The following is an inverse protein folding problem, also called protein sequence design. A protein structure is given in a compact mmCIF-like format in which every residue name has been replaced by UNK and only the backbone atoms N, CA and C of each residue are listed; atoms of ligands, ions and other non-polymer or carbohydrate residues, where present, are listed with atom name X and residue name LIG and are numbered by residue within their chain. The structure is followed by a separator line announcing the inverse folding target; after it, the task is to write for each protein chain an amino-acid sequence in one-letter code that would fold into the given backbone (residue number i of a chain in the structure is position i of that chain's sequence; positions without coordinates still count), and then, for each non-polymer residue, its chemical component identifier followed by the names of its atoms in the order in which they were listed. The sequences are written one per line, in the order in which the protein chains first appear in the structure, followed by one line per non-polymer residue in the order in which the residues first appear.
data_IF_831469362824
#
_entry.id   IF_831469362824
#
_cell.length_a   1.000
_cell.length_b   1.000
_cell.length_c   1.000
_cell.angle_alpha   90.00
_cell.angle_beta   90.00
_cell.angle_gamma   90.00
#
_symmetry.space_group_name_H-M   'P 1'
#
loop_
_entity.id
_entity.type
_entity.pdbx_description
1 polymer ?
#
# COMPACT_ATOMS: atom_id res chain seq x y z
N UNK A 1 -12.93 25.18 0.84
CA UNK A 1 -12.93 24.07 1.70
C UNK A 1 -14.30 24.08 2.36
N UNK A 2 -14.91 22.88 1.99
CA UNK A 2 -16.21 22.08 2.18
C UNK A 2 -16.63 21.12 3.49
N UNK A 3 -17.44 21.21 4.12
CA UNK A 3 -17.92 20.26 5.28
C UNK A 3 -18.79 19.13 4.10
N UNK A 4 -18.83 18.16 4.59
CA UNK A 4 -19.14 16.71 3.94
C UNK A 4 -19.32 15.97 5.25
N UNK A 5 -20.40 15.51 5.49
CA UNK A 5 -20.74 14.05 6.35
C UNK A 5 -19.40 12.81 5.96
N UNK A 6 -19.56 12.22 7.19
CA UNK A 6 -18.65 11.04 6.76
C UNK A 6 -18.66 10.36 6.09
N UNK A 7 -18.60 9.39 5.11
CA UNK A 7 -19.04 8.48 4.48
C UNK A 7 -18.28 6.98 4.38
N UNK A 8 -18.01 6.12 4.64
CA UNK A 8 -17.18 5.04 4.23
C UNK A 8 -17.41 5.04 2.83
N UNK A 9 -16.23 5.41 2.17
CA UNK A 9 -16.46 4.71 0.82
C UNK A 9 -15.81 3.51 0.60
N UNK A 10 -15.64 2.75 -0.60
CA UNK A 10 -14.91 2.05 -1.38
C UNK A 10 -13.05 2.36 -1.39
N UNK A 11 -12.36 1.10 -0.57
CA UNK A 11 -11.28 1.47 -0.25
C UNK A 11 -9.92 0.80 -0.88
N UNK A 12 -9.00 1.11 -1.04
CA UNK A 12 -7.90 0.14 -1.32
C UNK A 12 -7.23 -0.75 -0.19
N UNK A 13 -6.78 -2.05 0.54
CA UNK A 13 -6.18 -2.19 1.89
C UNK A 13 -4.77 -2.05 1.81
N UNK A 14 -4.48 -1.61 2.72
CA UNK A 14 -2.73 -1.53 2.96
C UNK A 14 -2.63 -2.36 4.12
N UNK A 15 -1.94 -3.58 3.75
CA UNK A 15 -2.00 -4.36 4.77
C UNK A 15 -0.57 -5.00 4.95
N UNK A 16 0.06 -4.81 6.24
CA UNK A 16 1.12 -5.32 6.53
C UNK A 16 1.55 -6.96 7.45
N UNK A 17 2.29 -7.73 6.09
CA UNK A 17 3.02 -8.92 7.15
C UNK A 17 4.09 -8.67 7.76
N UNK A 18 4.02 -8.75 9.08
CA UNK A 18 5.33 -8.85 9.89
C UNK A 18 5.33 -10.12 10.46
N UNK A 19 6.54 -10.66 10.23
CA UNK A 19 7.34 -12.03 11.01
C UNK A 19 8.76 -12.26 10.61
N UNK A 20 9.29 -12.88 11.53
CA UNK A 20 10.92 -13.19 11.03
C UNK A 20 10.87 -14.17 9.83
N UNK A 21 12.55 -14.36 8.72
CA UNK A 21 12.55 -15.24 8.57
C UNK A 21 11.91 -16.68 8.65
N UNK A 22 11.53 -17.45 7.18
CA UNK A 22 10.28 -18.63 7.45
C UNK A 22 9.16 -18.64 8.49
N UNK A 23 8.40 -17.81 8.61
CA UNK A 23 7.44 -17.89 9.04
C UNK A 23 6.05 -17.74 8.18
N UNK A 24 6.30 -17.83 6.89
CA UNK A 24 5.43 -18.12 5.82
C UNK A 24 4.71 -16.88 5.92
N UNK A 25 5.61 -15.56 5.82
CA UNK A 25 4.92 -14.32 5.15
C UNK A 25 4.70 -14.48 3.73
N UNK A 26 5.50 -14.63 2.71
CA UNK A 26 5.28 -14.94 1.83
C UNK A 26 3.75 -15.93 0.94
N UNK A 27 4.18 -16.81 1.69
CA UNK A 27 2.67 -17.82 1.44
C UNK A 27 1.58 -17.18 1.58
N UNK A 28 1.88 -16.77 3.11
CA UNK A 28 0.16 -16.05 3.80
C UNK A 28 -0.23 -15.04 3.00
N UNK A 29 0.85 -14.04 2.44
CA UNK A 29 0.81 -12.63 1.26
C UNK A 29 0.07 -13.39 -0.01
N UNK A 30 0.35 -14.76 -0.56
CA UNK A 30 -0.07 -15.36 -1.46
C UNK A 30 -1.85 -15.41 -1.63
N UNK A 31 -1.88 -16.75 -0.29
CA UNK A 31 -3.41 -17.11 -0.26
C UNK A 31 -4.14 -15.36 0.32
N UNK A 32 -3.78 -14.76 0.67
CA UNK A 32 -4.54 -13.52 0.91
C UNK A 32 -4.79 -12.82 -0.37
N UNK A 33 -3.67 -12.44 -0.73
CA UNK A 33 -4.06 -11.87 -2.21
C UNK A 33 -4.73 -12.75 -3.64
N UNK A 34 -4.71 -13.68 -3.64
CA UNK A 34 -5.37 -14.78 -4.33
C UNK A 34 -7.02 -14.32 -3.85
N UNK A 35 -7.30 -14.68 -2.47
CA UNK A 35 -8.64 -14.78 -1.99
C UNK A 35 -9.29 -13.10 -2.29
N UNK A 36 -8.43 -11.95 -2.44
CA UNK A 36 -8.78 -10.63 -2.36
C UNK A 36 -9.20 -10.15 -4.25
N UNK A 37 -8.05 -10.90 -4.87
CA UNK A 37 -8.33 -10.50 -6.37
C UNK A 37 -9.33 -11.89 -6.98
N UNK A 38 -9.50 -13.02 -6.30
CA UNK A 38 -10.32 -14.23 -7.01
C UNK A 38 -9.84 -14.57 -8.54
N UNK A 39 -8.47 -14.41 -8.98
CA UNK A 39 -7.60 -14.05 -10.33
C UNK A 39 -6.13 -14.25 -9.84
N UNK A 40 -5.28 -15.76 -9.94
CA UNK A 40 -4.01 -15.38 -9.86
C UNK A 40 -3.19 -14.21 -11.12
N UNK A 41 -3.97 -14.15 -12.03
CA UNK A 41 -2.97 -12.77 -13.22
C UNK A 41 -3.40 -11.96 -12.73
N UNK A 42 -3.75 -11.25 -11.75
CA UNK A 42 -4.56 -9.98 -11.29
C UNK A 42 -3.03 -9.71 -9.75
N UNK A 43 -3.12 -10.88 -9.25
CA UNK A 43 -1.90 -10.98 -8.49
C UNK A 43 -0.41 -10.80 -8.83
N UNK A 44 0.13 -9.90 -8.57
CA UNK A 44 1.77 -9.56 -8.63
C UNK A 44 2.73 -9.64 -7.45
N UNK A 45 3.66 -10.01 -7.53
CA UNK A 45 4.83 -10.02 -6.67
C UNK A 45 6.23 -8.55 -6.63
N UNK A 46 6.31 -8.15 -5.54
CA UNK A 46 7.33 -7.35 -6.37
C UNK A 46 8.45 -8.15 -4.78
N UNK A 47 9.62 -8.78 -5.78
CA UNK A 47 10.32 -9.94 -5.67
C UNK A 47 11.55 -9.12 -5.08
N UNK A 48 12.32 -8.88 -3.80
CA UNK A 48 13.66 -8.59 -3.80
C UNK A 48 14.07 -9.30 -3.17
N UNK A 49 13.71 -10.93 -2.68
CA UNK A 49 14.36 -11.85 -1.88
C UNK A 49 15.18 -13.15 -2.72
N UNK A 50 15.56 -12.66 -4.14
CA UNK A 50 15.65 -13.30 -4.97
C UNK A 50 15.34 -14.44 -5.35
N UNK A 51 14.29 -14.28 -6.38
CA UNK A 51 12.97 -14.88 -6.63
C UNK A 51 12.59 -15.95 -5.96
N UNK A 52 12.59 -15.92 -4.57
CA UNK A 52 11.70 -16.70 -3.58
C UNK A 52 10.33 -16.38 -3.74
N UNK A 53 9.78 -15.79 -3.89
CA UNK A 53 8.20 -15.69 -4.91
C UNK A 53 7.72 -16.83 -5.50
N UNK A 54 8.72 -17.44 -6.33
CA UNK A 54 8.56 -18.17 -7.75
C UNK A 54 8.86 -19.72 -7.30
N UNK A 55 9.09 -19.74 -5.73
CA UNK A 55 8.76 -21.18 -5.21
C UNK A 55 7.48 -21.66 -4.61
N UNK A 56 6.58 -20.35 -4.91
CA UNK A 56 5.47 -20.98 -4.62
C UNK A 56 4.70 -20.60 -6.11
N UNK A 57 5.42 -21.00 -6.78
CA UNK A 57 4.40 -21.22 -8.27
C UNK A 57 3.43 -22.21 -8.39
N UNK A 58 3.27 -23.55 -7.41
CA UNK A 58 2.53 -24.21 -7.49
C UNK A 58 1.37 -23.65 -7.32
N UNK A 59 1.09 -22.84 -6.51
CA UNK A 59 -0.12 -22.07 -5.87
C UNK A 59 -1.38 -21.40 -7.09
N UNK A 60 -0.59 -21.45 -8.19
CA UNK A 60 -1.65 -20.40 -9.04
C UNK A 60 -0.33 -19.72 -10.02
N UNK A 61 -0.75 -19.27 -10.76
CA UNK A 61 -0.23 -18.24 -12.05
C UNK A 61 0.05 -16.62 -11.84
N UNK A 62 0.32 -16.59 -10.26
CA UNK A 62 0.94 -15.01 -10.04
C UNK A 62 1.81 -14.27 -11.21
N UNK A 63 1.85 -12.96 -10.78
CA UNK A 63 3.67 -12.21 -11.45
C UNK A 63 3.93 -11.96 -10.68
N UNK A 64 5.74 -12.10 -11.07
CA UNK A 64 6.19 -11.46 -10.30
C UNK A 64 7.17 -10.38 -11.39
N UNK A 65 7.67 -9.47 -9.95
CA UNK A 65 8.63 -8.28 -10.71
C UNK A 65 9.49 -8.64 -10.11
N UNK A 66 10.65 -8.94 -10.45
CA UNK A 66 12.21 -9.06 -9.96
C UNK A 66 12.61 -7.85 -9.40
N UNK A 67 12.76 -7.55 -8.32
CA UNK A 67 13.66 -6.22 -8.57
C UNK A 67 14.85 -6.34 -7.50
N UNK A 68 15.95 -6.38 -8.57
CA UNK A 68 17.66 -6.43 -7.75
C UNK A 68 18.12 -4.57 -7.31
N UNK A 69 19.12 -5.51 -6.41
CA UNK A 69 20.24 -3.50 -6.05
C UNK A 69 20.28 -2.51 -6.65
N UNK A 70 20.14 -1.40 -6.84
CA UNK A 70 19.51 -0.88 -5.77
C UNK A 70 18.30 -0.74 -5.03
N UNK A 71 17.89 -1.46 -3.76
CA UNK A 71 16.77 -0.98 -3.31
C UNK A 71 16.46 0.23 -2.51
N UNK A 72 16.57 1.20 -3.41
CA UNK A 72 16.36 2.86 -3.22
C UNK A 72 14.68 2.75 -3.01
N UNK A 73 14.38 3.93 -2.45
CA UNK A 73 13.03 4.56 -2.37
C UNK A 73 12.20 4.38 -3.92
N UNK A 74 12.68 5.12 -4.60
CA UNK A 74 12.21 5.28 -5.99
C UNK A 74 12.27 4.37 -6.88
N UNK A 75 13.30 3.47 -6.86
CA UNK A 75 12.58 2.21 -7.69
C UNK A 75 11.48 1.36 -6.95
N UNK A 76 11.57 1.39 -6.07
CA UNK A 76 9.95 0.67 -5.29
C UNK A 76 8.71 1.45 -6.20
N UNK A 77 9.01 2.86 -5.78
CA UNK A 77 7.88 3.50 -6.72
C UNK A 77 7.66 3.60 -7.72
N UNK A 78 8.70 2.90 -8.94
CA UNK A 78 8.78 2.46 -10.39
C UNK A 78 8.06 1.17 -10.24
N UNK A 79 8.55 0.33 -9.68
CA UNK A 79 7.64 -0.87 -9.76
C UNK A 79 6.39 -1.29 -9.25
N UNK A 80 6.14 -0.40 -8.06
CA UNK A 80 4.59 -0.18 -7.94
C UNK A 80 4.15 0.18 -8.96
N UNK A 81 4.38 1.81 -9.86
CA UNK A 81 3.95 1.97 -10.65
C UNK A 81 3.45 0.72 -12.11
N UNK A 82 4.94 0.31 -12.17
CA UNK A 82 4.55 -1.07 -13.18
C UNK A 82 3.71 -2.17 -13.35
N UNK A 83 3.23 -2.26 -11.62
CA UNK A 83 2.58 -3.05 -11.23
C UNK A 83 0.59 -2.62 -11.65
N UNK A 84 0.51 -1.55 -11.21
CA UNK A 84 -1.16 -0.61 -11.69
C UNK A 84 -1.23 -0.56 -12.86
N UNK A 85 0.43 -0.19 -13.80
CA UNK A 85 -0.46 0.36 -15.01
C UNK A 85 0.08 -1.01 -15.94
N UNK A 86 0.15 -2.63 -15.35
CA UNK A 86 -0.02 -3.59 -15.89
C UNK A 86 -1.54 -4.54 -15.51
N UNK A 87 -2.64 -3.18 -14.68
CA UNK A 87 -3.71 -4.26 -14.47
C UNK A 87 -3.17 -4.48 -13.22
N UNK A 88 -2.30 -4.70 -12.77
CA UNK A 88 -2.27 -5.68 -11.11
C UNK A 88 -3.44 -4.95 -10.22
N UNK A 89 -4.20 -6.03 -9.91
CA UNK A 89 -5.32 -5.62 -8.14
C UNK A 89 -4.99 -6.13 -6.87
N UNK A 90 -3.84 -6.63 -7.11
CA UNK A 90 -3.21 -7.08 -5.56
C UNK A 90 -1.47 -6.97 -5.56
N UNK A 91 -0.96 -5.89 -5.05
CA UNK A 91 0.71 -6.12 -5.11
C UNK A 91 0.94 -6.48 -3.71
N UNK A 92 1.83 -7.43 -4.01
CA UNK A 92 2.58 -8.12 -2.95
C UNK A 92 4.11 -7.35 -2.49
N UNK A 93 4.52 -6.57 -2.04
CA UNK A 93 6.04 -6.14 -1.88
C UNK A 93 6.39 -7.00 -0.86
N UNK A 94 7.56 -8.22 -1.20
CA UNK A 94 8.19 -8.89 -0.29
C UNK A 94 9.70 -8.97 -0.72
N UNK A 95 10.43 -8.52 -0.12
CA UNK A 95 10.01 -7.96 1.07
C UNK A 95 10.35 -6.01 1.44
N UNK A 96 9.53 -5.17 2.01
CA UNK A 96 9.64 -3.46 2.06
C UNK A 96 10.92 -3.40 3.07
N UNK A 97 11.22 -4.40 4.01
CA UNK A 97 12.41 -3.95 4.52
C UNK A 97 13.75 -3.90 3.86
N UNK A 98 13.67 -4.04 2.53
CA UNK A 98 14.98 -4.03 1.62
C UNK A 98 15.05 -2.28 1.37
N UNK A 99 14.01 -1.82 1.24
CA UNK A 99 13.92 -0.07 0.92
C UNK A 99 14.59 0.61 2.23
N UNK A 100 14.32 0.22 3.40
CA UNK A 100 15.09 0.56 4.25
C UNK A 100 16.44 0.06 5.22
N UNK A 101 16.83 -0.86 5.09
CA UNK A 101 17.85 -1.85 5.53
C UNK A 101 18.74 -2.31 4.37
N UNK A 102 18.32 -2.94 3.02
CA UNK A 102 18.80 -3.25 1.81
C UNK A 102 19.86 -2.67 1.06
N UNK A 103 20.57 -3.25 0.52
CA UNK A 103 22.04 -2.60 -0.71
C UNK A 103 20.99 -1.28 -1.33
N UNK A 104 21.44 -0.35 -1.15
CA UNK A 104 20.69 0.85 -1.59
C UNK A 104 19.58 1.28 -1.02
N UNK A 105 19.27 1.03 0.45
CA UNK A 105 18.46 1.40 0.94
C UNK A 105 18.31 2.69 1.81
N UNK A 106 17.24 2.84 2.42
CA UNK A 106 17.38 4.30 2.94
C UNK A 106 18.68 4.35 4.12
N UNK A 107 19.28 3.32 4.62
CA UNK A 107 19.95 3.65 6.17
C UNK A 107 21.44 3.90 4.88
N UNK A 108 21.51 2.99 3.96
CA UNK A 108 22.84 3.13 3.36
C UNK A 108 22.84 4.57 2.97
N UNK A 109 21.93 5.26 1.90
CA UNK A 109 21.84 6.21 1.26
C UNK A 109 21.91 7.46 2.36
N UNK A 110 21.50 7.25 3.32
CA UNK A 110 21.32 8.34 4.90
C UNK A 110 23.31 8.12 4.92
N UNK A 111 23.95 7.11 5.36
CA UNK A 111 25.55 7.05 5.14
C UNK A 111 26.12 7.71 4.19
N UNK A 112 25.57 7.52 3.17
CA UNK A 112 26.11 8.01 1.41
C UNK A 112 26.06 9.17 1.84
N UNK A 113 24.91 9.92 1.63
CA UNK A 113 24.73 11.58 2.35
C UNK A 113 25.64 12.07 3.18
N UNK A 114 25.72 11.47 4.24
CA UNK A 114 26.27 11.84 5.58
C UNK A 114 27.48 12.50 5.33
N UNK A 115 28.19 11.48 4.58
CA UNK A 115 29.82 11.34 4.34
C UNK A 115 30.03 12.48 3.56
N UNK A 116 29.39 12.38 2.43
CA UNK A 116 29.43 13.79 1.38
C UNK A 116 29.05 14.40 1.63
N UNK A 117 28.07 14.79 2.35
CA UNK A 117 27.67 16.75 2.64
C UNK A 117 27.56 16.84 3.66
N UNK A 118 27.41 16.27 4.80
CA UNK A 118 27.36 16.79 6.21
C UNK A 118 28.11 15.82 7.43
N UNK A 119 29.62 16.28 6.63
CA UNK A 119 30.83 15.32 6.94
C UNK A 119 30.97 14.61 8.47
N UNK A 120 30.40 13.56 7.71
CA UNK A 120 29.80 12.03 8.43
C UNK A 120 28.46 12.60 9.41
N UNK A 121 27.65 13.40 9.67
CA UNK A 121 26.63 13.70 10.63
C UNK A 121 25.39 13.36 9.54
N UNK A 122 25.36 12.26 9.97
CA UNK A 122 23.75 10.81 9.83
C UNK A 122 22.74 12.15 10.12
N UNK A 123 22.42 12.21 11.04
CA UNK A 123 21.29 13.16 11.62
C UNK A 123 20.78 14.10 11.15
N UNK A 124 21.91 14.88 10.52
CA UNK A 124 21.31 15.61 9.76
C UNK A 124 21.02 15.77 8.01
N UNK A 125 21.59 14.35 7.48
CA UNK A 125 21.46 13.32 6.25
C UNK A 125 20.21 13.08 6.19
N UNK A 126 19.31 13.15 7.28
CA UNK A 126 17.83 12.11 7.56
C UNK A 126 17.19 13.63 6.58
N UNK A 127 17.17 15.30 6.78
CA UNK A 127 16.65 15.90 6.11
C UNK A 127 16.33 15.39 4.31
N UNK A 128 16.93 15.03 3.98
CA UNK A 128 17.34 14.31 2.39
C UNK A 128 16.52 13.28 2.21
N UNK A 129 16.79 11.92 3.14
CA UNK A 129 16.74 11.00 2.96
C UNK A 129 15.63 10.60 3.53
N UNK A 130 14.85 11.43 4.81
CA UNK A 130 13.46 11.05 4.94
C UNK A 130 11.83 11.56 3.87
N UNK A 131 12.11 12.60 3.38
CA UNK A 131 11.52 13.10 1.79
C UNK A 131 11.69 11.75 1.11
N UNK A 132 12.15 11.23 0.71
CA UNK A 132 12.49 9.79 -0.22
C UNK A 132 11.61 8.58 0.17
N UNK A 133 12.02 8.54 1.32
CA UNK A 133 11.33 7.14 1.91
C UNK A 133 9.68 7.97 2.58
N UNK A 134 9.64 9.17 2.52
CA UNK A 134 7.84 9.63 2.89
C UNK A 134 7.44 9.77 1.36
N UNK A 135 8.16 9.70 0.23
CA UNK A 135 7.81 9.59 -0.91
C UNK A 135 7.10 7.97 -1.54
N UNK A 136 7.64 7.09 -0.52
CA UNK A 136 7.51 5.45 -1.37
C UNK A 136 6.75 5.40 -0.19
N UNK A 137 6.12 5.96 1.08
CA UNK A 137 5.10 5.77 1.70
C UNK A 137 3.82 6.02 1.31
N UNK A 138 3.93 7.34 0.49
CA UNK A 138 2.81 7.92 0.24
C UNK A 138 2.41 7.30 -1.09
N UNK A 139 3.03 6.48 -2.07
CA UNK A 139 3.04 6.05 -3.40
C UNK A 139 2.21 4.34 -2.67
N UNK A 140 2.72 3.58 -1.34
CA UNK A 140 1.94 2.42 -1.06
C UNK A 140 0.66 3.02 -0.93
N UNK A 141 0.50 4.25 0.32
CA UNK A 141 -1.00 4.85 0.71
C UNK A 141 -2.31 5.32 -0.57
N UNK A 142 -1.22 5.84 -1.63
CA UNK A 142 -1.88 6.17 -2.92
C UNK A 142 -2.21 4.99 -3.73
N UNK A 143 -1.22 4.17 -4.00
CA UNK A 143 -1.65 2.87 -4.85
C UNK A 143 -3.16 2.60 -5.50
N UNK A 144 -3.29 2.59 -6.82
CA UNK A 144 -4.68 2.06 -7.17
C UNK A 144 -5.24 0.74 -7.23
N UNK A 145 -4.33 -0.01 -6.41
CA UNK A 145 -4.43 -1.46 -6.10
C UNK A 145 -4.06 -1.82 -4.44
N UNK A 146 -4.72 -3.07 -4.00
CA UNK A 146 -4.19 -3.49 -3.11
C UNK A 146 -3.25 -3.54 -2.60
N UNK A 147 -2.37 -3.07 -1.86
CA UNK A 147 -0.42 -3.59 -1.06
C UNK A 147 -0.87 -4.07 0.14
N UNK A 148 -0.71 -5.26 0.27
CA UNK A 148 0.24 -6.52 1.01
C UNK A 148 1.75 -5.74 1.41
N UNK A 149 2.28 -5.23 2.04
CA UNK A 149 3.89 -5.53 2.45
C UNK A 149 4.12 -6.75 3.30
N UNK A 150 5.54 -7.38 3.58
CA UNK A 150 5.88 -7.85 4.21
C UNK A 150 7.01 -7.95 5.09
N UNK A 151 7.33 -7.45 6.21
CA UNK A 151 8.46 -6.24 6.89
C UNK A 151 9.35 -7.97 7.42
N UNK A 152 10.48 -7.85 7.39
CA UNK A 152 11.40 -8.83 8.48
C UNK A 152 11.22 -8.40 9.25
N UNK A 153 10.48 -9.29 10.56
CA UNK A 153 11.04 -8.84 11.81
C UNK A 153 12.01 -9.33 12.99
N UNK A 154 13.03 -8.53 14.23
CA UNK A 154 14.05 -9.58 14.91
C UNK A 154 13.83 -8.83 16.02
N UNK A 155 14.00 -10.00 16.83
CA UNK A 155 13.68 -9.51 18.68
C UNK A 155 14.57 -8.57 18.96
N UNK A 156 13.62 -7.36 19.77
CA UNK A 156 14.33 -6.09 19.89
C UNK A 156 14.57 -6.40 21.79
N UNK A 157 15.68 -5.81 22.02
CA UNK A 157 16.18 -6.06 23.33
C UNK A 157 16.67 -4.80 23.81
N UNK A 158 16.72 -4.95 24.85
CA UNK A 158 17.06 -3.28 25.77
C UNK A 158 17.99 -4.47 26.67
N UNK A 159 19.25 -3.33 27.18
CA UNK A 159 19.75 -3.50 28.26
C UNK A 159 19.44 -2.99 29.65
N UNK A 160 18.78 -3.92 30.44
CA UNK A 160 18.62 -3.77 32.06
C UNK A 160 19.94 -4.06 32.98
N UNK A 161 20.53 -2.87 33.03
CA UNK A 161 21.72 -2.81 33.81
C UNK A 161 23.15 -3.82 32.79
N UNK A 162 23.91 -4.56 33.58
CA UNK A 162 24.36 -5.89 32.52
C UNK A 162 23.60 -7.00 31.72
N UNK A 163 22.55 -6.62 31.36
CA UNK A 163 21.88 -8.21 30.96
C UNK A 163 20.97 -7.55 29.93
N UNK A 164 20.78 -8.44 29.02
CA UNK A 164 20.32 -8.14 28.20
C UNK A 164 18.59 -8.97 28.03
N UNK A 165 18.13 -8.31 27.99
CA UNK A 165 16.30 -8.29 28.22
C UNK A 165 15.25 -8.11 26.73
N UNK A 166 15.20 -9.20 26.46
CA UNK A 166 13.63 -9.60 25.25
C UNK A 166 12.86 -9.10 25.90
N UNK A 167 12.26 -7.54 24.37
CA UNK A 167 11.57 -7.17 25.28
C UNK A 167 10.15 -7.50 23.96
N UNK A 168 10.31 -7.80 22.68
CA UNK A 168 9.94 -8.28 22.15
C UNK A 168 10.20 -8.46 20.40
N UNK A 169 9.08 -8.75 19.73
CA UNK A 169 9.94 -8.35 17.84
C UNK A 169 9.37 -7.02 17.20
N UNK A 170 10.60 -6.59 16.92
CA UNK A 170 10.03 -5.00 15.74
C UNK A 170 10.62 -5.17 14.53
N UNK A 171 10.18 -4.49 14.05
CA UNK A 171 9.93 -4.36 12.17
C UNK A 171 11.36 -4.34 11.69
N UNK A 172 11.89 -4.94 10.81
CA UNK A 172 13.15 -4.22 10.28
C UNK A 172 12.63 -2.88 8.64
N UNK A 173 12.06 -1.88 9.81
CA UNK A 173 11.48 -0.45 8.69
C UNK A 173 11.66 0.32 9.86
N UNK A 174 11.30 1.84 8.94
CA UNK A 174 11.03 2.82 9.25
C UNK A 174 9.95 2.65 10.50
N UNK A 175 10.74 3.42 12.04
CA UNK A 175 9.77 3.30 13.52
C UNK A 175 8.38 4.23 12.74
N UNK A 176 7.24 3.80 13.15
CA UNK A 176 6.24 4.40 12.69
C UNK A 176 5.40 3.46 11.55
N UNK A 177 6.32 2.83 10.61
CA UNK A 177 5.25 2.12 9.47
C UNK A 177 4.10 1.56 9.25
N UNK A 178 4.02 0.45 10.57
CA UNK A 178 2.42 0.17 10.76
C UNK A 178 1.19 1.44 11.20
N UNK A 179 1.77 2.03 11.55
CA UNK A 179 0.67 3.42 12.11
C UNK A 179 0.41 3.79 10.54
N UNK A 180 0.67 3.98 9.36
CA UNK A 180 0.52 4.58 7.95
C UNK A 180 -0.55 3.43 7.51
N UNK A 181 -0.41 2.50 7.96
CA UNK A 181 -1.11 0.97 7.29
C UNK A 181 -2.56 1.04 7.46
N UNK A 182 -3.01 0.38 7.19
CA UNK A 182 -5.03 -0.03 7.89
C UNK A 182 -4.92 -1.13 8.56
N UNK A 183 -4.03 -2.26 7.97
CA UNK A 183 -3.77 -3.41 8.91
C UNK A 183 -2.67 -3.58 9.40
N UNK A 184 -1.61 -3.87 10.45
CA UNK A 184 -0.49 -4.67 10.25
C UNK A 184 -0.88 -6.18 11.49
N UNK A 185 -0.47 -7.42 10.40
CA UNK A 185 -0.54 -8.29 11.52
C UNK A 185 0.68 -9.38 11.71
N UNK A 186 0.95 -9.59 13.06
CA UNK A 186 2.41 -10.59 13.33
C UNK A 186 2.21 -11.60 13.02
N UNK A 187 3.07 -12.24 12.49
CA UNK A 187 2.94 -13.94 11.91
C UNK A 187 4.19 -14.61 12.98
N UNK A 188 3.67 -15.52 14.14
CA UNK A 188 4.55 -16.15 14.55
C UNK A 188 5.05 -17.61 13.65
N UNK A 189 6.62 -17.40 14.11
CA UNK A 189 7.33 -18.29 13.31
C UNK A 189 7.18 -20.03 13.51
N UNK A 190 6.36 -20.63 15.20
CA UNK A 190 6.76 -21.87 15.21
C UNK A 190 5.02 -22.36 14.85
N UNK A 191 4.09 -21.59 14.87
CA UNK A 191 2.57 -21.97 14.96
C UNK A 191 2.23 -21.33 13.28
N UNK A 192 2.81 -20.73 12.83
CA UNK A 192 2.72 -19.53 11.57
C UNK A 192 1.02 -19.08 11.81
N UNK A 193 0.64 -18.68 13.24
CA UNK A 193 -0.45 -18.08 13.52
C UNK A 193 -0.20 -16.43 13.50
N UNK A 194 -1.22 -16.16 12.50
CA UNK A 194 -1.84 -14.39 12.77
C UNK A 194 -1.89 -13.80 13.92
N UNK A 195 -1.77 -12.66 14.31
CA UNK A 195 -2.62 -11.33 15.28
C UNK A 195 -1.96 -10.13 14.76
N UNK A 196 -3.28 -9.95 15.03
CA UNK A 196 -3.50 -8.41 14.19
C UNK A 196 -3.07 -7.38 15.69
N UNK A 197 -1.99 -6.68 15.63
CA UNK A 197 -1.13 -5.55 16.42
C UNK A 197 -1.86 -4.16 15.92
N UNK A 198 -2.39 -4.16 14.62
CA UNK A 198 -3.35 -2.89 14.19
C UNK A 198 -4.47 -3.04 13.45
N UNK A 199 -5.30 -2.73 13.63
CA UNK A 199 -6.75 -2.90 12.73
C UNK A 199 -7.82 -2.10 12.63
N UNK A 200 -7.67 -1.25 11.76
CA UNK A 200 -8.38 -0.45 11.61
C UNK A 200 -9.99 -0.64 10.97
N UNK A 201 -10.26 -2.18 10.77
CA UNK A 201 -10.91 -2.76 9.96
C UNK A 201 -12.24 -3.24 10.57
N UNK A 202 -11.67 -3.47 11.94
CA UNK A 202 -12.34 -4.66 13.37
C UNK A 202 -12.63 -5.84 12.52
N UNK A 203 -12.04 -6.38 11.93
CA UNK A 203 -12.01 -7.66 11.60
C UNK A 203 -11.34 -8.89 12.31
N UNK A 204 -10.17 -8.25 13.04
CA UNK A 204 -9.11 -9.02 13.52
C UNK A 204 -9.38 -8.90 15.11
N UNK A 205 -9.37 -7.92 15.56
CA UNK A 205 -9.20 -7.30 16.86
C UNK A 205 -9.92 -8.40 17.77
N UNK A 206 -10.48 -9.25 17.83
CA UNK A 206 -11.18 -9.87 19.25
C UNK A 206 -11.48 -11.21 18.21
N UNK A 207 -10.50 -11.38 17.44
CA UNK A 207 -10.12 -12.96 17.31
C UNK A 207 -8.81 -13.57 17.55
N UNK A 208 -9.12 -14.79 17.96
CA UNK A 208 -7.82 -15.08 18.23
C UNK A 208 -6.71 -15.65 17.29
N UNK A 209 -5.76 -15.82 17.82
CA UNK A 209 -4.40 -16.22 16.75
C UNK A 209 -5.56 -16.82 15.25
N UNK A 210 -5.23 -16.61 14.34
CA UNK A 210 -5.82 -17.44 13.12
C UNK A 210 -4.72 -17.61 11.80
N UNK A 211 -4.68 -18.99 11.09
CA UNK A 211 -4.22 -19.12 10.05
C UNK A 211 -4.20 -17.74 8.95
N UNK A 212 -3.81 -17.63 8.23
CA UNK A 212 -3.87 -16.60 7.11
C UNK A 212 -4.40 -17.29 5.96
N UNK A 213 -5.29 -17.54 5.14
CA UNK A 213 -5.85 -18.33 4.08
C UNK A 213 -6.62 -17.41 2.93
N UNK A 214 -6.53 -18.13 2.02
CA UNK A 214 -7.54 -17.44 0.80
C UNK A 214 -9.03 -16.27 1.60
N UNK A 215 -9.89 -17.11 2.06
CA UNK A 215 -10.84 -16.79 3.23
C UNK A 215 -10.87 -15.78 3.84
N UNK A 216 -9.45 -15.14 4.53
CA UNK A 216 -9.31 -14.41 5.15
C UNK A 216 -8.98 -13.27 4.00
N UNK A 217 -8.73 -13.35 2.98
CA UNK A 217 -8.66 -12.12 1.63
C UNK A 217 -9.84 -11.61 1.11
N UNK A 218 -10.86 -12.49 0.81
CA UNK A 218 -12.39 -12.65 0.36
C UNK A 218 -13.06 -11.58 1.80
N UNK A 219 -12.98 -12.31 3.12
CA UNK A 219 -13.32 -11.37 3.74
C UNK A 219 -12.95 -9.77 4.42
N UNK A 220 -11.49 -9.88 3.99
CA UNK A 220 -11.15 -8.35 3.59
C UNK A 220 -11.41 -7.23 2.48
N UNK A 221 -11.59 -7.91 0.97
CA UNK A 221 -12.10 -7.92 -0.07
C UNK A 221 -13.72 -7.19 0.62
N UNK A 222 -14.41 -8.17 0.88
CA UNK A 222 -15.92 -7.62 1.24
C UNK A 222 -15.93 -6.65 2.09
N UNK A 223 -14.93 -5.96 3.03
CA UNK A 223 -14.59 -5.08 3.89
C UNK A 223 -14.52 -4.06 3.08
N UNK A 224 -13.54 -4.06 2.30
CA UNK A 224 -12.93 -3.08 1.46
C UNK A 224 -13.94 -2.36 0.19
N UNK A 225 -15.01 -2.92 -0.05
CA UNK A 225 -16.30 -3.03 -1.01
C UNK A 225 -17.62 -2.57 -0.52
N UNK A 226 -17.40 -2.77 0.99
CA UNK A 226 -18.74 -2.55 1.47
C UNK A 226 -18.95 -1.00 1.39
N UNK A 227 -18.25 0.06 1.65
CA UNK A 227 -18.21 1.21 1.30
C UNK A 227 -19.35 1.79 0.37
N UNK A 228 -19.88 3.02 0.15
CA UNK A 228 -20.46 3.51 -0.56
C UNK A 228 -19.37 4.02 -2.09
N UNK A 229 -19.96 3.44 -2.99
CA UNK A 229 -18.88 3.90 -4.26
C UNK A 229 -19.79 5.18 -4.32
N UNK A 230 -18.63 6.31 -4.73
CA UNK A 230 -19.06 7.52 -5.07
C UNK A 230 -18.00 7.60 -6.00
N UNK A 231 -19.00 7.64 -7.05
CA UNK A 231 -18.52 7.85 -8.21
C UNK A 231 -18.04 9.47 -8.14
N UNK A 232 -16.64 9.14 -8.45
CA UNK A 232 -15.70 10.53 -8.79
C UNK A 232 -16.01 11.17 -9.75
N UNK A 233 -17.19 12.49 -9.68
CA UNK A 233 -17.32 13.29 -10.25
C UNK A 233 -16.17 13.91 -11.01
N UNK A 234 -15.71 13.63 -12.62
CA UNK A 234 -14.83 14.66 -12.86
C UNK A 234 -15.22 15.76 -13.12
N UNK A 235 -14.46 17.12 -12.68
CA UNK A 235 -14.62 18.18 -12.16
C UNK A 235 -14.41 19.11 -13.60
N UNK A 236 -15.83 19.38 -14.41
CA UNK A 236 -16.22 19.91 -15.59
C UNK A 236 -15.46 21.45 -15.56
N UNK A 237 -14.67 21.40 -16.34
CA UNK A 237 -14.09 22.87 -17.07
C UNK A 237 -13.98 23.47 -18.21
N UNK A 238 -14.02 24.85 -18.20
CA UNK A 238 -14.92 25.26 -20.02
C UNK A 238 -13.38 24.30 -20.90
N UNK A 239 -12.29 24.21 -20.76
CA UNK A 239 -11.48 23.21 -21.84
C UNK A 239 -11.26 21.72 -21.96
N UNK A 240 -12.93 21.32 -20.98
CA UNK A 240 -13.31 20.13 -21.18
C UNK A 240 -13.32 19.52 -22.61
N UNK A 241 -13.14 18.13 -23.04
CA UNK A 241 -13.15 17.98 -24.50
C UNK A 241 -14.78 17.97 -25.21
N UNK A 242 -15.70 17.70 -24.28
CA UNK A 242 -17.19 17.58 -24.61
C UNK A 242 -18.21 18.55 -24.13
N UNK A 243 -17.09 20.13 -23.48
CA UNK A 243 -17.82 20.90 -22.95
C UNK A 243 -18.84 21.95 -24.01
N UNK A 244 -18.40 21.88 -25.26
CA UNK A 244 -19.33 22.46 -26.24
C UNK A 244 -20.26 21.42 -26.34
N UNK A 245 -20.30 20.50 -26.70
CA UNK A 245 -21.44 19.42 -26.69
C UNK A 245 -22.63 19.43 -25.66
N UNK A 246 -21.96 19.33 -24.32
CA UNK A 246 -23.15 19.37 -23.17
C UNK A 246 -23.63 20.95 -23.24
N UNK A 247 -23.13 22.11 -23.49
CA UNK A 247 -23.45 23.29 -23.55
C UNK A 247 -24.90 23.07 -24.92
N UNK A 248 -24.27 22.84 -26.01
CA UNK A 248 -25.51 22.37 -27.04
C UNK A 248 -26.85 21.63 -26.55
N UNK A 249 -26.25 20.40 -26.18
CA UNK A 249 -27.21 19.33 -25.33
C UNK A 249 -28.12 19.99 -24.21
N UNK A 250 -27.60 20.83 -23.33
CA UNK A 250 -28.41 21.98 -22.64
C UNK A 250 -29.44 22.86 -23.30
N UNK A 251 -29.00 23.29 -24.20
CA UNK A 251 -29.71 24.72 -25.04
C UNK A 251 -30.95 23.99 -25.86
N UNK A 252 -30.77 22.85 -26.32
CA UNK A 252 -31.56 22.31 -27.30
C UNK A 252 -32.29 20.72 -26.26
N UNK A 253 -32.36 21.62 -25.00
CA UNK A 253 -33.45 20.41 -24.20
C UNK A 253 -33.18 18.52 -23.99
N UNK A 254 -31.87 18.36 -24.78
CA UNK A 254 -31.83 17.03 -24.60
C UNK A 254 -31.10 16.33 -23.32
N UNK A 255 -30.68 17.13 -22.62
CA UNK A 255 -29.88 17.15 -21.48
C UNK A 255 -30.40 18.58 -20.35
N UNK A 256 -30.37 17.60 -19.24
CA UNK A 256 -30.93 18.87 -18.07
C UNK A 256 -29.28 19.05 -16.93
N UNK A 257 -29.15 20.62 -16.31
CA UNK A 257 -28.37 20.76 -15.64
C UNK A 257 -27.74 19.66 -15.06
N UNK A 258 -29.58 19.50 -14.17
CA UNK A 258 -29.19 18.12 -13.07
C UNK A 258 -28.91 16.50 -13.23
N UNK A 259 -28.77 16.08 -14.77
CA UNK A 259 -27.94 15.35 -15.51
C UNK A 259 -26.92 15.67 -15.76
N UNK A 260 -26.32 16.42 -15.95
CA UNK A 260 -24.90 17.08 -15.67
C UNK A 260 -24.09 16.53 -14.28
N UNK A 261 -24.89 17.06 -13.62
CA UNK A 261 -24.67 17.44 -12.11
C UNK A 261 -24.33 16.06 -11.81
N UNK A 262 -25.43 15.22 -12.03
CA UNK A 262 -25.03 13.54 -12.06
C UNK A 262 -23.70 12.97 -12.17
N UNK A 263 -22.80 13.20 -13.39
CA UNK A 263 -21.75 13.50 -13.39
C UNK A 263 -20.56 13.82 -13.24
N UNK A 264 -20.40 15.41 -13.02
CA UNK A 264 -19.69 16.17 -12.65
C UNK A 264 -20.10 17.04 -11.52
N UNK A 265 -19.04 17.34 -11.31
CA UNK A 265 -18.47 18.81 -10.39
C UNK A 265 -18.67 19.84 -10.99
N UNK A 266 -19.70 20.76 -11.02
CA UNK A 266 -19.72 22.23 -12.01
C UNK A 266 -20.08 22.70 -10.85
N UNK A 267 -18.59 24.21 -11.09
CA UNK A 267 -18.74 25.47 -10.52
C UNK A 267 -19.47 26.26 -10.73
N UNK A 268 -20.32 27.27 -10.20
CA UNK A 268 -21.11 28.09 -10.49
C UNK A 268 -20.62 28.87 -11.61
N UNK A 269 -19.60 28.89 -12.03
CA UNK A 269 -18.69 29.88 -13.18
C UNK A 269 -18.80 29.56 -14.32
N UNK A 270 -18.85 27.69 -14.31
CA UNK A 270 -19.02 26.87 -15.73
C UNK A 270 -20.92 26.71 -15.94
N UNK A 271 -21.30 26.69 -14.43
CA UNK A 271 -22.55 26.62 -14.87
C UNK A 271 -23.30 27.82 -15.98
N UNK A 272 -22.24 29.01 -15.48
CA UNK A 272 -23.28 30.15 -16.25
C UNK A 272 -22.16 29.91 -17.57
N UNK A 273 -21.46 29.41 -17.87
CA UNK A 273 -20.78 29.56 -19.53
C UNK A 273 -21.52 28.44 -19.76
N UNK A 274 -22.54 27.40 -19.09
CA UNK A 274 -23.01 26.11 -19.85
C UNK A 274 -24.49 26.91 -20.64
N UNK A 275 -25.13 27.68 -19.82
CA UNK A 275 -25.98 28.12 -20.25
C UNK A 275 -25.76 29.38 -21.35
#
# INVERSE_FOLDING_TARGET
MQLKKAQRKKVFLRLNLSAPSGAGKTYSALLMAYGMAGDWSKVVVIDTENGSASLYSHLGEFNVLDLQPPFSPERFIEAITSCEDAGMEVIIIDSSSHEWSGAGGCLEINEKIAAARYKGNTWSAWNETTPRHDKFVNKVLQARAHVITCTRSKTETVLDGNKVKKIGMKDIQRDGWEYELTVNLSIDRDTHMAIASKDRTQLFQIVDPFIITADTGRMVKEWCESGVTIDEKEVLTADHIHFNAMKEALANGSRTMEQLEGKFFISNDIKEALV
#
